data_IF_735643078938
#
_entry.id   IF_735643078938
#
_cell.length_a   1.000
_cell.length_b   1.000
_cell.length_c   1.000
_cell.angle_alpha   90.00
_cell.angle_beta   90.00
_cell.angle_gamma   90.00
#
_symmetry.space_group_name_H-M   'P 1'
#
loop_
_entity.id
_entity.type
_entity.pdbx_description
1 polymer ?
#
# COMPACT_ATOMS: atom_id res chain seq x y z
N UNK A 1 -22.55 -36.37 -25.99
CA UNK A 1 -22.60 -35.09 -25.51
C UNK A 1 -22.10 -34.71 -24.40
N UNK A 2 -22.11 -35.65 -23.19
CA UNK A 2 -21.65 -35.53 -21.95
C UNK A 2 -20.10 -35.04 -21.47
N UNK A 3 -19.23 -35.52 -21.88
CA UNK A 3 -18.20 -35.16 -22.49
C UNK A 3 -17.22 -33.74 -22.60
N UNK A 4 -18.23 -33.19 -23.26
CA UNK A 4 -17.71 -31.83 -23.95
C UNK A 4 -18.86 -30.66 -23.05
N UNK A 5 -19.84 -30.77 -21.94
CA UNK A 5 -20.31 -30.10 -21.20
C UNK A 5 -18.75 -30.21 -19.69
N UNK A 6 -18.47 -31.41 -19.63
CA UNK A 6 -17.59 -31.60 -18.53
C UNK A 6 -16.13 -31.01 -18.64
N UNK A 7 -15.78 -31.16 -19.97
CA UNK A 7 -14.00 -30.08 -20.22
C UNK A 7 -14.79 -28.67 -20.39
N UNK A 8 -16.11 -28.71 -20.58
CA UNK A 8 -16.14 -27.06 -20.81
C UNK A 8 -16.49 -26.74 -19.34
N UNK A 9 -17.31 -27.29 -18.24
CA UNK A 9 -17.22 -27.08 -16.80
C UNK A 9 -15.95 -26.71 -16.80
N UNK A 10 -15.09 -27.82 -16.63
CA UNK A 10 -13.76 -27.97 -15.80
C UNK A 10 -12.70 -26.88 -16.11
N UNK A 11 -13.14 -26.35 -17.82
CA UNK A 11 -11.79 -25.50 -18.31
C UNK A 11 -12.21 -23.73 -17.82
N UNK A 12 -13.74 -23.72 -17.52
CA UNK A 12 -14.44 -22.96 -16.86
C UNK A 12 -14.15 -22.84 -15.63
N UNK A 13 -13.82 -23.36 -14.78
CA UNK A 13 -13.84 -23.88 -13.21
C UNK A 13 -12.27 -23.25 -12.89
N UNK A 14 -11.42 -23.55 -13.84
CA UNK A 14 -9.99 -23.46 -14.11
C UNK A 14 -10.08 -21.76 -14.47
N UNK A 15 -10.24 -21.26 -15.23
CA UNK A 15 -10.42 -19.91 -15.48
C UNK A 15 -11.03 -19.37 -14.58
N UNK A 16 -12.23 -19.54 -13.61
CA UNK A 16 -12.46 -19.09 -12.30
C UNK A 16 -11.13 -18.94 -11.42
N UNK A 17 -10.38 -20.16 -11.45
CA UNK A 17 -8.91 -19.87 -10.72
C UNK A 17 -7.83 -19.08 -10.83
N UNK A 18 -7.95 -18.73 -12.36
CA UNK A 18 -6.86 -17.55 -12.29
C UNK A 18 -7.84 -16.38 -12.69
N UNK A 19 -8.74 -15.74 -12.23
CA UNK A 19 -9.91 -14.55 -11.70
C UNK A 19 -9.88 -14.26 -10.72
N UNK A 20 -9.21 -15.03 -9.47
CA UNK A 20 -8.99 -14.41 -8.21
C UNK A 20 -7.73 -13.34 -8.62
N UNK A 21 -8.29 -12.03 -8.00
CA UNK A 21 -6.90 -10.82 -8.67
C UNK A 21 -6.78 -11.04 -6.74
N UNK A 22 -5.54 -11.41 -7.21
CA UNK A 22 -5.26 -11.38 -5.21
C UNK A 22 -5.41 -9.81 -4.97
N UNK A 23 -6.64 -10.07 -3.67
CA UNK A 23 -6.61 -8.50 -2.86
C UNK A 23 -5.17 -8.26 -2.14
N UNK A 24 -4.20 -7.28 -2.67
CA UNK A 24 -3.55 -7.31 -1.80
C UNK A 24 -4.15 -6.50 -0.94
N UNK A 25 -4.02 -6.85 0.38
CA UNK A 25 -4.36 -6.75 1.68
C UNK A 25 -2.70 -5.75 2.32
N UNK A 26 -3.21 -4.32 2.10
CA UNK A 26 -2.82 -3.69 3.04
C UNK A 26 -2.79 -3.85 4.40
N UNK A 27 -1.46 -3.13 5.59
CA UNK A 27 -1.81 -3.34 7.07
C UNK A 27 -3.10 -3.52 7.32
N UNK A 28 -3.70 -4.43 7.89
CA UNK A 28 -4.97 -4.62 8.44
C UNK A 28 -5.51 -3.21 8.47
N UNK A 29 -7.05 -3.01 8.50
CA UNK A 29 -7.64 -1.79 8.49
C UNK A 29 -7.37 -0.74 9.73
N UNK A 30 -7.68 -1.49 10.94
CA UNK A 30 -7.01 -1.14 12.18
C UNK A 30 -5.88 -0.29 12.65
N UNK A 31 -5.12 -1.34 11.86
CA UNK A 31 -3.91 -0.49 11.76
C UNK A 31 -3.45 0.87 10.92
N UNK A 32 -3.30 0.79 9.58
CA UNK A 32 -3.95 2.66 8.77
C UNK A 32 -4.85 3.37 10.07
N UNK A 33 -5.41 3.02 10.08
CA UNK A 33 -6.43 4.11 11.04
C UNK A 33 -5.71 4.78 11.97
N UNK A 34 -5.10 3.77 13.02
CA UNK A 34 -4.09 4.19 14.31
C UNK A 34 -3.12 4.92 13.97
N UNK A 35 -1.97 4.76 12.97
CA UNK A 35 -1.22 5.22 12.40
C UNK A 35 -1.72 6.61 11.85
N UNK A 36 -2.64 6.93 11.14
CA UNK A 36 -3.42 7.96 10.39
C UNK A 36 -3.67 9.19 11.91
N UNK A 37 -4.28 8.36 12.47
CA UNK A 37 -5.08 8.75 13.88
C UNK A 37 -4.27 9.50 14.30
N UNK A 38 -2.90 8.94 15.05
CA UNK A 38 -1.69 9.59 15.83
C UNK A 38 -0.77 9.92 14.90
N UNK A 39 -1.05 10.10 13.60
CA UNK A 39 0.32 10.84 13.21
C UNK A 39 0.27 12.33 13.07
N UNK A 40 -1.20 12.45 13.44
CA UNK A 40 -1.20 14.14 13.24
C UNK A 40 -1.11 14.67 14.77
N UNK A 41 -0.52 14.00 15.85
CA UNK A 41 0.17 15.08 16.99
C UNK A 41 2.02 14.97 17.06
N UNK A 42 2.18 14.50 15.53
CA UNK A 42 3.52 14.72 15.33
C UNK A 42 4.25 15.28 14.52
N UNK A 43 2.88 16.36 13.66
CA UNK A 43 3.18 17.39 13.08
C UNK A 43 3.68 18.48 13.63
N UNK A 44 4.21 19.21 12.85
CA UNK A 44 4.60 20.47 13.22
C UNK A 44 3.68 21.54 13.77
N UNK A 45 4.40 22.87 14.67
CA UNK A 45 3.11 23.34 14.83
C UNK A 45 2.36 24.23 14.28
N UNK A 46 2.77 24.09 12.60
CA UNK A 46 1.90 24.91 11.55
C UNK A 46 1.41 23.99 11.13
N UNK A 47 0.98 23.03 11.63
CA UNK A 47 0.16 21.99 10.62
C UNK A 47 -0.75 21.41 11.84
N UNK A 48 -0.88 21.73 13.08
CA UNK A 48 -1.92 21.49 14.12
C UNK A 48 -3.06 21.36 14.15
N UNK A 49 -3.88 21.99 12.65
CA UNK A 49 -5.41 22.11 12.19
C UNK A 49 -5.29 20.69 11.87
N UNK A 50 -4.30 19.57 11.34
CA UNK A 50 -5.15 18.20 10.92
C UNK A 50 -5.00 17.77 12.30
N UNK A 51 -5.39 18.10 13.76
CA UNK A 51 -5.81 17.51 15.20
C UNK A 51 -7.46 17.57 14.90
N UNK A 52 -8.04 18.43 14.19
CA UNK A 52 -9.47 18.96 14.03
C UNK A 52 -10.16 17.70 12.97
N UNK A 53 -8.99 17.08 12.34
CA UNK A 53 -9.39 16.39 11.09
C UNK A 53 -9.14 14.79 11.53
N UNK A 54 -8.01 14.42 12.59
CA UNK A 54 -7.98 13.42 12.92
C UNK A 54 -9.09 12.26 12.83
N UNK A 55 -10.33 12.24 13.41
CA UNK A 55 -11.22 11.56 12.86
C UNK A 55 -11.24 11.31 11.40
N UNK A 56 -11.40 12.11 10.13
CA UNK A 56 -11.69 11.70 9.04
C UNK A 56 -10.37 11.45 8.47
N UNK A 57 -9.16 11.58 9.01
CA UNK A 57 -8.07 10.71 8.18
C UNK A 57 -7.57 9.74 9.00
N UNK A 58 -8.37 9.20 9.94
CA UNK A 58 -8.81 7.77 10.70
C UNK A 58 -9.25 6.82 9.32
N UNK A 59 -10.76 7.70 9.42
CA UNK A 59 -11.74 6.85 8.74
C UNK A 59 -11.15 6.42 7.10
N UNK A 60 -10.51 7.39 6.86
CA UNK A 60 -10.69 7.36 5.38
C UNK A 60 -8.98 6.93 4.69
N UNK A 61 -7.96 6.63 5.57
CA UNK A 61 -7.25 5.81 5.48
C UNK A 61 -7.10 4.47 5.42
N UNK A 62 -8.23 4.11 4.86
CA UNK A 62 -8.35 2.46 4.20
C UNK A 62 -9.02 2.90 3.11
N UNK A 63 -9.40 3.94 2.11
CA UNK A 63 -9.84 4.17 0.87
C UNK A 63 -9.08 3.31 -0.17
N UNK A 64 -7.90 3.93 0.05
CA UNK A 64 -6.76 3.13 -1.48
C UNK A 64 -7.00 1.45 -1.44
N UNK A 65 -6.97 0.88 -0.17
CA UNK A 65 -7.82 -0.89 -0.31
C UNK A 65 -9.17 -1.04 -0.86
N UNK A 66 -9.93 -0.42 -0.93
CA UNK A 66 -11.58 -0.24 -1.78
C UNK A 66 -11.32 0.33 -2.58
N UNK A 67 -10.72 1.47 -3.40
CA UNK A 67 -10.73 2.47 -4.69
C UNK A 67 -10.84 1.36 -5.73
N UNK A 68 -10.96 1.47 -6.98
CA UNK A 68 -10.22 1.30 -7.85
C UNK A 68 -9.10 1.56 -8.68
N UNK A 69 -8.05 2.27 -8.05
CA UNK A 69 -6.64 2.33 -8.01
C UNK A 69 -5.89 1.62 -8.24
N UNK A 70 -4.34 1.32 -8.88
CA UNK A 70 -3.72 0.19 -9.51
C UNK A 70 -3.46 -0.25 -8.32
N UNK A 71 -3.49 -1.94 -7.31
CA UNK A 71 -2.69 -2.74 -6.73
C UNK A 71 -1.21 -2.56 -6.45
N UNK A 72 -0.56 -1.98 -7.61
CA UNK A 72 0.76 -1.56 -7.64
C UNK A 72 1.37 -0.52 -6.65
N UNK A 73 0.37 0.22 -6.29
CA UNK A 73 0.76 1.66 -5.64
C UNK A 73 0.93 1.51 -4.21
N UNK A 74 0.45 -0.20 -3.72
CA UNK A 74 0.47 -0.29 -2.60
C UNK A 74 1.88 -0.94 -2.17
N UNK A 75 2.61 -1.64 -3.15
CA UNK A 75 4.27 -2.24 -2.70
C UNK A 75 5.00 -1.39 -3.15
N UNK A 76 6.61 -2.08 -3.39
CA UNK A 76 7.76 -2.03 -4.01
C UNK A 76 8.30 -3.65 -3.57
N UNK A 77 8.04 -4.53 -5.00
CA UNK A 77 9.16 -5.67 -4.51
C UNK A 77 10.61 -5.37 -4.54
N UNK A 78 11.19 -4.64 -3.25
CA UNK A 78 12.36 -3.71 -3.30
C UNK A 78 13.61 -5.27 -3.36
N UNK A 79 13.48 -6.42 -2.85
CA UNK A 79 14.50 -7.10 -2.64
C UNK A 79 14.37 -7.75 -4.48
N UNK A 80 13.67 -7.45 -4.92
CA UNK A 80 14.28 -8.04 -6.76
C UNK A 80 15.05 -6.78 -7.37
N UNK A 81 15.54 -5.82 -7.01
CA UNK A 81 16.09 -5.02 -7.58
C UNK A 81 18.01 -5.10 -6.71
N UNK A 82 18.82 -5.84 -7.35
CA UNK A 82 20.33 -6.33 -6.79
C UNK A 82 20.90 -4.67 -6.21
N UNK A 83 20.88 -4.14 -7.47
CA UNK A 83 21.27 -2.11 -6.67
C UNK A 83 20.84 -1.54 -5.53
N UNK A 84 19.57 -1.69 -4.86
CA UNK A 84 18.78 -1.73 -4.01
C UNK A 84 19.93 -1.93 -2.50
N UNK A 85 20.30 -2.96 -2.87
CA UNK A 85 21.47 -4.01 -1.37
C UNK A 85 22.80 -2.89 -1.82
N UNK A 86 23.49 -2.64 -2.93
CA UNK A 86 24.66 -2.12 -3.34
C UNK A 86 24.19 -0.40 -2.80
N UNK A 87 23.15 -0.28 -2.66
CA UNK A 87 22.66 1.32 -2.24
C UNK A 87 22.76 2.14 -2.98
N UNK A 88 22.30 1.89 -4.98
CA UNK A 88 22.75 2.77 -6.04
C UNK A 88 21.37 2.36 -6.97
N UNK A 89 20.07 1.68 -5.98
CA UNK A 89 18.87 1.70 -7.02
C UNK A 89 18.24 3.25 -7.07
N UNK A 90 17.66 3.40 -8.79
CA UNK A 90 17.86 4.96 -8.58
C UNK A 90 16.52 5.17 -7.89
N UNK A 91 16.38 6.65 -7.77
CA UNK A 91 15.09 7.10 -7.00
C UNK A 91 14.31 7.75 -7.69
N UNK A 92 15.19 8.31 -8.86
CA UNK A 92 14.38 9.27 -9.39
C UNK A 92 13.77 8.10 -10.85
N UNK A 93 12.05 8.34 -11.14
CA UNK A 93 11.18 7.51 -11.64
C UNK A 93 12.20 7.27 -13.38
N UNK A 94 12.55 8.13 -13.85
CA UNK A 94 12.52 8.43 -15.59
C UNK A 94 13.91 7.40 -15.31
N UNK A 95 15.04 6.82 -14.39
CA UNK A 95 15.91 6.31 -14.37
C UNK A 95 15.74 5.21 -14.21
N UNK A 96 14.75 4.93 -12.96
CA UNK A 96 14.27 3.53 -12.80
C UNK A 96 14.17 2.58 -14.25
N UNK A 97 13.01 3.39 -14.87
CA UNK A 97 12.35 3.00 -16.05
C UNK A 97 13.24 2.74 -16.74
N UNK A 98 14.15 3.88 -17.26
CA UNK A 98 14.98 3.31 -18.31
C UNK A 98 16.27 2.29 -18.13
N UNK A 99 16.36 1.96 -16.69
CA UNK A 99 17.26 0.79 -16.78
C UNK A 99 16.47 -0.81 -16.53
N UNK A 100 15.37 -0.50 -15.64
CA UNK A 100 14.24 -1.71 -16.06
C UNK A 100 13.00 -2.06 -16.89
N UNK A 101 12.39 -1.13 -17.46
CA UNK A 101 11.58 -0.70 -18.20
C UNK A 101 10.22 -0.62 -17.68
N UNK A 102 8.91 0.07 -18.01
CA UNK A 102 7.91 0.76 -17.62
C UNK A 102 7.35 -0.29 -17.21
N UNK A 103 7.44 -1.57 -17.85
CA UNK A 103 6.24 -2.85 -17.38
C UNK A 103 6.86 -3.99 -15.97
N UNK A 104 7.75 -3.74 -16.18
CA UNK A 104 9.32 -4.36 -14.66
C UNK A 104 8.58 -3.68 -13.79
N UNK A 105 8.99 -2.11 -13.37
CA UNK A 105 8.46 -0.98 -12.62
C UNK A 105 7.43 -1.26 -11.94
N UNK A 106 6.30 -1.26 -12.89
CA UNK A 106 4.89 -1.68 -12.30
C UNK A 106 4.72 -2.91 -11.80
N UNK A 107 4.90 -3.93 -12.41
CA UNK A 107 5.01 -5.35 -12.04
C UNK A 107 5.21 -5.50 -10.86
N UNK A 108 6.82 -4.72 -10.33
CA UNK A 108 7.15 -4.94 -8.78
C UNK A 108 7.09 -3.87 -7.95
N UNK A 109 5.75 -3.12 -8.71
CA UNK A 109 4.95 -2.07 -7.44
C UNK A 109 5.94 -0.60 -7.67
N UNK A 110 4.95 0.31 -6.75
CA UNK A 110 5.47 1.56 -7.44
C UNK A 110 5.33 2.13 -6.18
N UNK A 111 5.21 1.96 -4.94
CA UNK A 111 4.60 2.87 -3.38
C UNK A 111 5.76 3.89 -3.26
N UNK A 112 6.87 4.01 -3.54
CA UNK A 112 7.82 5.37 -3.40
C UNK A 112 7.81 6.31 -3.72
N UNK A 113 7.28 6.37 -5.48
CA UNK A 113 6.73 7.37 -6.18
C UNK A 113 5.49 7.78 -6.32
N UNK A 114 4.64 6.92 -5.60
CA UNK A 114 3.38 7.16 -5.30
C UNK A 114 3.09 8.12 -4.22
N UNK A 115 3.94 7.87 -3.59
CA UNK A 115 4.48 8.67 -1.89
C UNK A 115 4.73 10.26 -2.67
N UNK A 116 5.57 10.28 -3.35
CA UNK A 116 5.96 11.17 -3.80
C UNK A 116 4.97 12.18 -4.54
N UNK A 117 4.61 11.49 -5.41
CA UNK A 117 3.07 11.95 -6.37
C UNK A 117 2.01 12.54 -5.38
N UNK A 118 1.54 11.79 -4.50
CA UNK A 118 0.85 12.71 -3.22
C UNK A 118 1.36 13.56 -2.64
N UNK A 119 2.48 13.43 -1.93
CA UNK A 119 2.95 14.78 -1.05
C UNK A 119 3.27 15.90 -2.61
N UNK A 120 3.46 15.80 -3.35
CA UNK A 120 3.52 16.82 -4.18
C UNK A 120 2.38 17.71 -4.44
N UNK A 121 0.98 16.87 -4.98
CA UNK A 121 -0.24 16.98 -4.75
C UNK A 121 -1.11 17.83 -3.98
N UNK A 122 -0.45 17.32 -2.85
CA UNK A 122 -1.18 17.98 -1.38
C UNK A 122 -0.24 19.21 -0.67
N UNK A 123 1.15 19.22 -1.41
CA UNK A 123 1.38 20.64 -1.45
C UNK A 123 0.78 21.51 -1.99
N UNK A 124 0.13 20.90 -2.93
CA UNK A 124 -0.07 21.84 -4.11
C UNK A 124 -2.00 22.57 -3.67
N UNK A 125 -1.97 21.22 -3.10
CA UNK A 125 -3.94 21.73 -2.85
C UNK A 125 -3.52 22.47 -1.49
N UNK A 126 -2.93 22.52 -0.48
CA UNK A 126 -2.54 23.16 0.55
C UNK A 126 -2.38 24.43 -0.01
N UNK A 127 -1.31 25.07 -0.86
CA UNK A 127 -0.83 26.09 -1.12
C UNK A 127 -2.13 26.66 -2.37
N UNK A 128 -2.86 26.40 -2.88
CA UNK A 128 -4.47 26.84 -3.00
C UNK A 128 -5.29 27.09 -2.31
N UNK A 129 -5.73 26.21 -1.01
CA UNK A 129 -6.49 26.41 -0.33
C UNK A 129 -7.89 25.66 -0.52
N UNK A 130 -7.08 24.49 -1.37
CA UNK A 130 -8.10 23.70 -1.72
C UNK A 130 -8.53 22.10 -0.93
N UNK A 131 -9.32 22.75 0.94
CA UNK A 131 -8.82 22.30 1.89
C UNK A 131 -10.10 20.81 1.92
N UNK A 132 -11.12 20.67 1.13
CA UNK A 132 -12.10 19.76 0.79
C UNK A 132 -10.79 18.77 0.17
N UNK A 133 -10.23 18.81 -0.97
CA UNK A 133 -9.49 17.47 -1.37
C UNK A 133 -8.47 17.09 -0.63
N UNK A 134 -7.81 18.28 0.40
CA UNK A 134 -6.26 17.92 1.18
C UNK A 134 -6.68 17.14 2.16
N UNK A 135 -7.74 16.74 2.64
CA UNK A 135 -8.19 15.50 3.84
C UNK A 135 -8.36 14.43 3.31
N UNK A 136 -8.72 14.19 2.50
CA UNK A 136 -8.90 12.95 1.47
C UNK A 136 -7.56 12.61 1.32
N UNK A 137 -6.38 13.01 0.61
CA UNK A 137 -5.63 13.66 -0.03
C UNK A 137 -4.10 12.27 0.97
N UNK A 138 -4.52 13.46 2.37
CA UNK A 138 -3.82 13.58 3.32
C UNK A 138 -3.60 12.15 3.81
N UNK A 139 -5.12 11.27 4.00
CA UNK A 139 -5.92 10.11 4.35
C UNK A 139 -4.51 9.42 3.75
N UNK A 140 -5.05 9.43 2.46
CA UNK A 140 -4.41 8.54 1.15
C UNK A 140 -2.83 8.25 1.42
N UNK A 141 -2.22 9.39 1.39
CA UNK A 141 -1.02 9.74 1.37
C UNK A 141 0.04 9.03 2.88
N UNK A 142 -1.07 9.33 4.27
CA UNK A 142 -1.04 7.97 5.40
C UNK A 142 -1.06 6.72 5.28
N UNK A 143 -1.75 6.52 4.43
CA UNK A 143 -2.14 4.98 3.89
C UNK A 143 -1.02 4.56 3.15
N UNK A 144 -0.53 4.94 2.29
CA UNK A 144 0.71 4.44 0.92
C UNK A 144 1.89 4.77 2.20
N UNK A 145 2.28 6.07 2.86
CA UNK A 145 3.15 5.80 3.93
C UNK A 145 3.46 4.57 4.86
N UNK A 146 2.21 4.44 5.60
CA UNK A 146 2.48 2.88 6.17
C UNK A 146 2.48 1.92 5.71
N UNK A 147 2.04 1.50 4.45
CA UNK A 147 2.07 0.68 3.58
C UNK A 147 3.93 0.28 3.24
N UNK A 148 4.29 1.16 3.05
CA UNK A 148 6.10 0.97 2.59
C UNK A 148 6.30 0.94 3.91
N UNK A 149 6.08 0.76 5.64
CA UNK A 149 6.53 0.40 6.48
C UNK A 149 6.28 -0.87 6.74
N UNK A 150 5.35 -1.79 6.11
CA UNK A 150 5.04 -3.29 6.05
C UNK A 150 6.02 -3.49 5.16
N UNK A 151 6.77 -4.84 6.59
CA UNK A 151 7.97 -5.60 5.79
C UNK A 151 7.60 -6.74 4.41
N UNK A 152 6.53 -6.75 4.79
CA UNK A 152 5.62 -8.25 3.32
C UNK A 152 5.16 -7.35 2.27
N UNK A 153 4.81 -6.24 2.38
CA UNK A 153 5.06 -4.93 1.51
C UNK A 153 6.05 -4.46 0.33
N UNK A 154 7.44 -5.03 1.24
CA UNK A 154 8.59 -4.43 0.61
C UNK A 154 9.22 -5.76 0.13
N UNK A 155 8.65 -7.10 -0.35
CA UNK A 155 9.36 -8.06 -0.76
C UNK A 155 8.75 -8.99 -1.89
N UNK A 156 9.38 -9.68 -2.75
CA UNK A 156 9.60 -10.44 -3.55
C UNK A 156 8.28 -11.98 -3.10
N UNK A 157 8.05 -11.91 -1.85
CA UNK A 157 8.02 -13.36 -0.87
C UNK A 157 7.05 -12.40 -0.04
N UNK A 158 5.99 -11.67 -0.31
CA UNK A 158 4.56 -11.05 0.15
C UNK A 158 4.02 -11.79 1.02
N UNK A 159 3.52 -13.07 0.81
CA UNK A 159 2.64 -13.92 0.98
C UNK A 159 3.12 -15.16 1.17
N UNK A 160 4.67 -15.36 1.48
CA UNK A 160 5.24 -16.65 1.97
C UNK A 160 5.15 -17.22 0.77
N UNK A 161 4.77 -17.49 -0.57
CA UNK A 161 4.78 -17.89 -1.51
C UNK A 161 6.31 -18.70 -1.87
N UNK A 162 7.19 -18.18 -1.97
CA UNK A 162 9.02 -18.46 -1.99
C UNK A 162 9.29 -19.34 -1.12
N UNK A 163 8.68 -19.40 0.51
CA UNK A 163 9.04 -19.81 1.41
C UNK A 163 8.07 -21.57 2.08
N UNK A 164 7.10 -21.29 1.48
CA UNK A 164 6.15 -22.03 2.04
C UNK A 164 5.03 -22.00 3.12
N UNK A 165 5.54 -21.00 3.41
CA UNK A 165 4.34 -19.92 4.61
C UNK A 165 3.28 -19.13 3.68
N UNK A 166 2.72 -19.71 2.79
CA UNK A 166 1.45 -19.28 2.69
C UNK A 166 0.63 -18.48 3.38
N UNK A 167 0.16 -17.32 3.34
CA UNK A 167 -0.91 -16.88 4.40
C UNK A 167 -0.18 -15.94 5.58
N UNK A 168 0.95 -16.13 5.61
CA UNK A 168 1.68 -15.12 6.43
C UNK A 168 1.84 -13.34 6.49
N UNK A 169 1.20 -12.92 5.48
CA UNK A 169 0.53 -11.79 5.31
C UNK A 169 -0.64 -10.89 6.32
N UNK A 170 -1.38 -11.80 5.84
CA UNK A 170 -3.01 -11.54 6.74
C UNK A 170 -2.70 -11.93 8.00
N UNK A 171 -1.71 -13.00 8.33
CA UNK A 171 -1.00 -13.27 9.77
C UNK A 171 -0.56 -12.21 10.56
N UNK A 172 0.24 -11.63 9.87
CA UNK A 172 1.04 -10.77 10.53
C UNK A 172 0.20 -9.30 10.73
N UNK A 173 -0.45 -8.89 9.66
CA UNK A 173 -1.21 -7.56 9.76
C UNK A 173 -2.50 -8.10 10.49
N UNK A 174 -3.43 -8.77 10.46
CA UNK A 174 -4.92 -8.81 10.66
C UNK A 174 -4.67 -9.79 12.32
N UNK A 175 -4.05 -10.84 12.04
CA UNK A 175 -3.93 -11.55 13.43
C UNK A 175 -3.28 -11.37 14.14
N UNK A 176 -2.02 -10.66 13.92
CA UNK A 176 -1.36 -10.21 14.84
C UNK A 176 -1.34 -9.03 15.13
N UNK A 177 -1.31 -8.21 14.69
CA UNK A 177 -1.14 -6.75 14.96
C UNK A 177 -2.52 -5.63 15.52
N UNK A 178 -3.30 -5.91 14.41
CA UNK A 178 -4.94 -5.47 14.49
C UNK A 178 -5.41 -5.72 16.11
N UNK A 179 -5.04 -6.83 16.99
CA UNK A 179 -5.52 -6.85 18.01
C UNK A 179 -5.04 -6.20 19.33
N UNK A 180 -3.38 -5.96 18.83
CA UNK A 180 -2.44 -5.17 19.96
C UNK A 180 -2.49 -3.72 20.05
N UNK A 181 -3.01 -3.42 18.62
CA UNK A 181 -2.98 -2.41 18.46
C UNK A 181 -2.45 -1.14 19.82
N UNK A 182 -3.02 -1.38 20.41
CA UNK A 182 -3.15 -0.37 21.73
C UNK A 182 -2.08 -0.86 22.86
N UNK A 183 -1.19 -1.60 22.43
CA UNK A 183 -0.22 -2.00 23.12
C UNK A 183 1.51 -1.24 22.00
N UNK A 184 1.23 -1.21 21.31
CA UNK A 184 1.85 -0.75 20.05
C UNK A 184 2.70 0.88 20.84
N UNK A 185 3.80 1.16 20.93
CA UNK A 185 4.11 2.20 21.63
C UNK A 185 4.55 3.28 20.42
N UNK A 186 4.55 4.34 20.54
CA UNK A 186 4.02 5.56 19.92
C UNK A 186 5.70 6.40 20.21
N UNK A 187 6.27 7.07 19.14
CA UNK A 187 7.29 7.62 19.42
C UNK A 187 6.92 9.16 20.08
N UNK A 188 8.31 9.07 21.38
CA UNK A 188 8.42 9.76 22.72
C UNK A 188 8.56 11.45 21.44
#
# INVERSE_FOLDING_TARGET
MINRFIRFLLLFLLAITFLQQDKVYAWGWGTHRYINENAVDYLPPEMDFFQEYSDYLREHSTDPDVDELPGYYHYIDIDYYPEFFEGTFPHDWDEAVEQYGYDVIINNGTIPWVIEAWTDSLTVLMASGQWETVWQLAAELGHYVADSHEPLHLTLNYNGQLTGNYGIHSRYETHMINPHLSELPLPD
#
